data_IF_673696229800
#
_entry.id   IF_673696229800
#
_cell.length_a   1.000
_cell.length_b   1.000
_cell.length_c   1.000
_cell.angle_alpha   90.00
_cell.angle_beta   90.00
_cell.angle_gamma   90.00
#
_symmetry.space_group_name_H-M   'P 1'
#
loop_
_entity.id
_entity.type
_entity.pdbx_description
1 polymer ?
#
# COMPACT_ATOMS: atom_id res chain seq x y z
N UNK A 1 0.61 31.91 50.66
CA UNK A 1 0.27 30.14 50.35
C UNK A 1 -0.86 29.90 49.55
N UNK A 2 -0.83 29.20 48.15
CA UNK A 2 -1.86 29.07 47.95
C UNK A 2 -2.40 28.57 48.53
N UNK A 3 -3.93 28.52 48.28
CA UNK A 3 -5.02 27.99 48.91
C UNK A 3 -5.44 26.48 48.51
N UNK A 4 -5.57 25.86 49.03
CA UNK A 4 -5.83 24.13 48.98
C UNK A 4 -6.89 23.94 47.90
N UNK A 5 -7.65 24.59 47.81
CA UNK A 5 -8.85 25.04 46.92
C UNK A 5 -8.00 24.88 45.38
N UNK A 6 -7.10 26.15 45.01
CA UNK A 6 -6.32 26.27 43.75
C UNK A 6 -5.35 24.66 43.47
N UNK A 7 -5.17 24.25 44.56
CA UNK A 7 -4.27 22.95 43.98
C UNK A 7 -5.35 22.32 43.86
N UNK A 8 -6.62 21.76 44.42
CA UNK A 8 -7.42 20.64 43.78
C UNK A 8 -7.91 21.24 42.45
N UNK A 9 -8.27 22.34 42.05
CA UNK A 9 -9.04 22.65 41.14
C UNK A 9 -7.43 22.36 39.52
N UNK A 10 -6.39 22.31 40.30
CA UNK A 10 -5.18 22.05 39.51
C UNK A 10 -5.26 20.98 38.91
N UNK A 11 -5.30 20.04 40.47
CA UNK A 11 -5.29 17.96 40.06
C UNK A 11 -6.41 18.00 39.37
N UNK A 12 -7.10 18.59 39.04
CA UNK A 12 -9.06 17.92 38.85
C UNK A 12 -8.77 18.51 37.21
N UNK A 13 -7.81 19.67 36.89
CA UNK A 13 -7.86 19.67 35.56
C UNK A 13 -6.96 18.94 34.85
N UNK A 14 -5.75 18.75 35.65
CA UNK A 14 -4.58 18.04 35.10
C UNK A 14 -4.89 16.59 34.73
N UNK A 15 -5.99 15.69 35.96
CA UNK A 15 -7.03 14.82 35.71
C UNK A 15 -7.43 14.75 34.41
N UNK A 16 -8.68 15.67 34.45
CA UNK A 16 -9.22 15.64 33.01
C UNK A 16 -8.36 15.78 31.76
N UNK A 17 -7.70 16.60 31.81
CA UNK A 17 -6.76 16.74 30.61
C UNK A 17 -5.83 15.70 30.13
N UNK A 18 -5.02 14.74 31.08
CA UNK A 18 -4.86 13.15 31.15
C UNK A 18 -5.68 12.70 30.49
N UNK A 19 -6.75 12.06 30.62
CA UNK A 19 -8.04 11.68 30.96
C UNK A 19 -8.45 12.07 28.82
N UNK A 20 -8.42 13.44 28.62
CA UNK A 20 -8.73 13.58 27.35
C UNK A 20 -8.05 13.30 26.52
N UNK A 21 -6.66 13.35 26.44
CA UNK A 21 -5.42 12.88 25.58
C UNK A 21 -5.73 11.48 25.68
N UNK A 22 -5.67 10.38 26.62
CA UNK A 22 -5.60 9.17 26.38
C UNK A 22 -6.81 8.45 25.44
N UNK A 23 -8.32 9.31 26.03
CA UNK A 23 -9.48 9.38 25.15
C UNK A 23 -8.94 9.56 23.58
N UNK A 24 -8.33 10.22 23.31
CA UNK A 24 -8.30 11.39 21.78
C UNK A 24 -7.48 10.27 21.03
N UNK A 25 -6.26 9.83 21.96
CA UNK A 25 -4.82 8.89 21.35
C UNK A 25 -5.62 7.71 21.18
N UNK A 26 -6.76 6.95 21.87
CA UNK A 26 -7.14 5.79 21.67
C UNK A 26 -8.44 5.37 20.87
N UNK A 27 -8.90 6.52 19.64
CA UNK A 27 -9.49 6.76 18.62
C UNK A 27 -8.91 5.65 18.20
N UNK A 28 -9.66 4.64 17.58
CA UNK A 28 -9.64 4.08 16.45
C UNK A 28 -10.65 4.31 15.31
N UNK A 29 -9.38 4.52 14.40
CA UNK A 29 -9.96 5.24 12.76
C UNK A 29 -10.74 4.18 12.30
N UNK A 30 -12.26 4.58 12.46
CA UNK A 30 -13.38 4.00 11.71
C UNK A 30 -13.00 3.12 10.26
N UNK A 31 -12.61 1.56 11.10
CA UNK A 31 -12.21 0.29 9.79
C UNK A 31 -13.55 0.17 9.09
N UNK A 32 -13.54 0.92 7.61
CA UNK A 32 -15.20 0.66 6.58
C UNK A 32 -15.12 -1.15 6.41
N UNK A 33 -16.31 -1.42 6.79
CA UNK A 33 -16.65 -2.78 6.59
C UNK A 33 -15.89 -3.12 5.82
N UNK A 34 -15.32 -4.99 5.62
CA UNK A 34 -14.92 -5.22 4.50
C UNK A 34 -13.16 -4.85 4.00
N UNK A 35 -13.02 -3.60 4.68
CA UNK A 35 -11.30 -3.28 5.33
C UNK A 35 -10.57 -4.07 5.97
N UNK A 36 -9.75 -4.89 5.89
CA UNK A 36 -8.98 -5.65 6.98
C UNK A 36 -7.82 -4.76 7.54
N UNK A 37 -7.24 -4.25 7.96
CA UNK A 37 -6.04 -3.48 8.73
C UNK A 37 -4.85 -4.57 8.61
N UNK A 38 -4.50 -4.37 7.61
CA UNK A 38 -2.98 -4.88 7.44
C UNK A 38 -2.01 -4.24 7.86
N UNK A 39 -1.21 -4.50 9.40
CA UNK A 39 -0.17 -4.37 9.67
C UNK A 39 0.05 -4.04 11.29
N UNK A 40 1.21 -3.97 12.24
CA UNK A 40 0.96 -3.51 13.59
C UNK A 40 0.26 -3.40 14.14
N UNK A 41 -0.41 -3.62 15.05
CA UNK A 41 -1.49 -2.86 16.00
C UNK A 41 -0.94 -1.65 16.58
N UNK A 42 -1.64 -0.87 17.10
CA UNK A 42 -0.84 0.14 17.91
C UNK A 42 -0.04 -0.15 18.89
N UNK A 43 1.00 0.68 18.86
CA UNK A 43 2.05 0.00 20.04
C UNK A 43 2.55 -1.12 19.76
N UNK A 44 2.02 -1.79 19.07
CA UNK A 44 2.60 -3.39 18.79
C UNK A 44 4.01 -3.60 18.37
N UNK A 45 4.75 -4.18 19.21
CA UNK A 45 6.19 -4.50 18.68
C UNK A 45 6.59 -5.48 17.23
N UNK A 46 7.17 -5.06 16.86
CA UNK A 46 7.69 -5.19 14.91
C UNK A 46 7.59 -7.46 15.40
N UNK A 47 8.05 -7.70 16.08
CA UNK A 47 8.41 -9.23 16.63
C UNK A 47 6.91 -9.97 17.00
N UNK A 48 6.09 -9.21 17.54
CA UNK A 48 4.74 -9.78 17.64
C UNK A 48 3.58 -9.44 16.94
N UNK A 49 4.25 -8.70 15.65
CA UNK A 49 3.30 -8.58 14.49
C UNK A 49 3.74 -9.84 13.65
N UNK A 50 4.89 -9.30 13.49
CA UNK A 50 5.33 -11.00 12.46
C UNK A 50 5.02 -12.33 13.31
N UNK A 51 5.07 -12.71 14.11
CA UNK A 51 4.56 -13.89 14.88
C UNK A 51 2.75 -14.01 14.44
N UNK A 52 2.55 -13.14 15.18
CA UNK A 52 0.45 -12.86 14.71
C UNK A 52 0.23 -12.71 13.07
N UNK A 53 1.10 -12.29 12.54
CA UNK A 53 1.25 -12.41 11.01
C UNK A 53 1.21 -13.88 10.52
N UNK A 54 2.74 -14.62 11.00
CA UNK A 54 3.11 -15.72 10.53
C UNK A 54 1.63 -16.93 11.09
N UNK A 55 1.80 -16.98 12.30
CA UNK A 55 0.38 -17.91 12.88
C UNK A 55 -1.41 -17.40 11.87
N UNK A 56 -0.90 -16.54 11.38
CA UNK A 56 -2.34 -16.05 10.62
C UNK A 56 -2.23 -16.69 9.15
N UNK A 57 -1.20 -17.54 8.69
CA UNK A 57 -1.01 -18.06 7.15
C UNK A 57 -1.80 -19.36 7.63
N UNK A 58 -2.03 -19.67 6.34
CA UNK A 58 -3.35 -21.16 6.44
C UNK A 58 -2.09 -22.32 5.85
N UNK A 59 -2.46 -22.79 7.33
CA UNK A 59 -1.91 -24.41 7.41
C UNK A 59 -1.32 -25.27 5.85
N UNK A 60 -0.31 -25.91 5.72
CA UNK A 60 -0.40 -26.62 4.50
C UNK A 60 -1.30 -27.41 3.92
N UNK A 61 -2.25 -27.67 4.49
CA UNK A 61 -3.35 -28.59 4.51
C UNK A 61 -4.59 -27.59 3.87
N UNK A 62 -4.38 -26.35 4.04
CA UNK A 62 -5.31 -25.58 3.69
C UNK A 62 -5.25 -25.87 1.80
N UNK A 63 -5.72 -26.22 0.53
CA UNK A 63 -5.80 -25.84 -0.78
C UNK A 63 -5.31 -24.53 -1.22
N UNK A 64 -5.61 -24.44 -2.46
CA UNK A 64 -5.08 -23.18 -3.03
C UNK A 64 -5.51 -21.60 -2.45
N UNK A 65 -4.87 -20.80 -1.93
CA UNK A 65 -5.00 -19.40 -1.60
C UNK A 65 -4.57 -18.56 -2.73
N UNK A 66 -5.13 -17.23 -2.60
CA UNK A 66 -4.38 -16.09 -2.82
C UNK A 66 -3.47 -15.60 -2.51
N UNK A 67 -2.45 -15.29 -2.77
CA UNK A 67 -1.52 -14.70 -2.57
C UNK A 67 -0.42 -13.44 -3.33
N UNK A 68 -0.24 -12.57 -2.37
CA UNK A 68 0.49 -11.38 -3.14
C UNK A 68 2.07 -11.74 -2.88
N UNK A 69 2.54 -11.38 -4.24
CA UNK A 69 4.03 -11.72 -4.40
C UNK A 69 4.78 -10.82 -4.48
N UNK A 70 5.62 -10.51 -3.46
CA UNK A 70 6.29 -9.36 -3.90
C UNK A 70 7.55 -9.59 -4.70
N UNK A 71 8.33 -9.27 -5.79
CA UNK A 71 9.68 -9.63 -6.52
C UNK A 71 10.48 -8.67 -5.32
N UNK A 72 11.72 -9.54 -5.46
CA UNK A 72 12.94 -8.29 -5.43
C UNK A 72 13.50 -8.00 -6.47
N UNK A 73 12.64 -7.54 -7.74
CA UNK A 73 13.83 -6.69 -8.51
C UNK A 73 12.06 -6.80 -9.47
N UNK A 74 12.22 -5.32 -10.20
CA UNK A 74 11.05 -5.35 -11.23
C UNK A 74 11.48 -6.15 -12.36
N UNK A 75 10.15 -6.87 -12.69
CA UNK A 75 10.41 -7.42 -14.09
C UNK A 75 9.44 -6.78 -15.28
N UNK A 76 9.63 -7.52 -16.18
CA UNK A 76 9.12 -7.13 -17.71
C UNK A 76 8.19 -8.11 -17.58
N UNK A 77 7.13 -7.03 -18.20
CA UNK A 77 5.56 -8.24 -18.58
C UNK A 77 5.93 -9.70 -18.93
N UNK A 78 7.22 -10.34 -19.79
CA UNK A 78 6.95 -11.38 -20.32
C UNK A 78 7.83 -12.41 -19.19
N UNK A 79 8.71 -11.88 -18.32
CA UNK A 79 8.97 -12.79 -17.48
C UNK A 79 8.20 -12.64 -16.22
N UNK A 80 7.81 -11.68 -15.89
CA UNK A 80 6.43 -12.09 -14.46
C UNK A 80 5.33 -12.52 -14.99
N UNK A 81 4.63 -12.87 -16.07
CA UNK A 81 3.82 -13.47 -16.73
C UNK A 81 4.68 -15.15 -16.73
N UNK A 82 5.69 -15.32 -17.23
CA UNK A 82 5.92 -16.31 -17.12
C UNK A 82 6.06 -17.31 -15.78
N UNK A 83 6.34 -16.32 -14.55
CA UNK A 83 6.30 -16.99 -12.94
C UNK A 83 4.64 -17.01 -12.59
N UNK A 84 3.76 -17.03 -13.34
CA UNK A 84 2.89 -17.16 -12.89
C UNK A 84 2.01 -18.29 -14.20
N UNK A 85 3.00 -19.22 -14.74
CA UNK A 85 2.36 -20.31 -15.44
C UNK A 85 1.98 -21.23 -14.21
N UNK A 86 0.91 -21.93 -14.37
CA UNK A 86 0.41 -22.74 -13.62
C UNK A 86 -1.03 -22.31 -12.80
N UNK A 87 -0.92 -20.67 -12.02
CA UNK A 87 -1.27 -20.00 -11.39
C UNK A 87 -2.21 -19.42 -11.93
N UNK A 88 -3.90 -19.21 -11.44
CA UNK A 88 -4.25 -17.66 -11.62
C UNK A 88 -3.44 -16.43 -11.17
N UNK A 89 -2.68 -15.45 -12.30
CA UNK A 89 -2.91 -13.80 -11.96
C UNK A 89 -4.01 -13.39 -12.02
N UNK A 90 -4.70 -12.62 -10.47
CA UNK A 90 -5.82 -11.72 -10.18
C UNK A 90 -5.52 -10.25 -10.27
N UNK A 91 -4.10 -9.82 -10.28
CA UNK A 91 -3.73 -8.58 -9.77
C UNK A 91 -2.27 -8.55 -9.75
N UNK A 92 -2.43 -7.28 -10.96
CA UNK A 92 -0.27 -6.94 -10.77
C UNK A 92 -0.46 -5.52 -10.39
N UNK A 93 0.84 -5.14 -9.63
CA UNK A 93 1.37 -3.84 -8.74
C UNK A 93 2.50 -3.54 -9.91
N UNK A 94 2.02 -1.89 -10.73
CA UNK A 94 3.65 -1.31 -10.98
C UNK A 94 4.40 -0.39 -10.51
N UNK A 95 5.28 -0.15 -10.57
CA UNK A 95 6.10 0.93 -10.24
C UNK A 95 6.80 1.41 -10.96
N UNK A 96 7.01 2.37 -11.78
CA UNK A 96 8.38 2.39 -12.38
C UNK A 96 9.75 2.67 -11.89
N UNK A 97 10.55 2.24 -12.03
CA UNK A 97 11.87 2.61 -10.85
C UNK A 97 12.62 3.99 -11.51
N UNK A 98 12.69 5.21 -10.60
CA UNK A 98 13.15 6.17 -11.36
C UNK A 98 13.91 6.57 -10.21
N UNK A 99 15.82 6.57 -10.31
CA UNK A 99 16.08 7.14 -9.39
C UNK A 99 15.96 8.93 -8.61
N UNK A 100 15.82 7.67 -7.37
CA UNK A 100 15.82 9.15 -6.58
C UNK A 100 14.31 10.18 -6.29
N UNK A 101 13.31 9.48 -6.72
CA UNK A 101 11.84 9.76 -7.07
C UNK A 101 11.03 8.80 -6.16
N UNK A 102 10.10 9.07 -5.50
CA UNK A 102 9.21 8.28 -5.43
C UNK A 102 7.82 7.77 -6.45
N UNK A 103 7.95 7.31 -7.15
CA UNK A 103 6.43 6.91 -8.08
C UNK A 103 5.49 6.19 -7.79
N UNK A 104 4.48 6.23 -8.40
CA UNK A 104 3.46 5.74 -7.63
C UNK A 104 3.26 3.91 -7.97
N UNK A 105 2.66 3.80 -6.61
CA UNK A 105 1.99 1.73 -6.61
C UNK A 105 0.71 2.26 -7.62
N UNK A 106 0.98 0.98 -8.91
CA UNK A 106 -0.69 1.37 -9.82
C UNK A 106 -1.01 -0.49 -10.05
N UNK A 107 -1.96 -0.25 -9.25
CA UNK A 107 -2.50 -1.78 -9.30
C UNK A 107 -3.30 -1.68 -9.85
N UNK A 108 -3.54 -3.12 -10.47
CA UNK A 108 -4.27 -3.36 -12.02
C UNK A 108 -4.97 -4.83 -11.67
N UNK A 109 -6.40 -5.27 -11.96
CA UNK A 109 -7.05 -6.54 -11.50
C UNK A 109 -6.90 -6.85 -13.21
N UNK A 110 -7.04 -8.51 -13.18
CA UNK A 110 -6.76 -9.16 -14.39
C UNK A 110 -7.32 -10.03 -14.31
N UNK A 111 -7.96 -10.46 -15.31
CA UNK A 111 -8.32 -11.51 -15.73
C UNK A 111 -7.63 -12.80 -15.63
N UNK A 112 -7.04 -12.85 -15.73
CA UNK A 112 -6.10 -13.81 -15.46
C UNK A 112 -5.75 -14.88 -16.87
N UNK A 113 -6.51 -14.87 -18.04
CA UNK A 113 -6.38 -15.87 -19.07
C UNK A 113 -5.23 -15.89 -19.70
N UNK A 114 -4.87 -14.56 -20.09
CA UNK A 114 -3.97 -14.14 -21.22
C UNK A 114 -2.64 -13.19 -20.47
N UNK A 115 -1.89 -13.89 -19.85
CA UNK A 115 -0.90 -12.93 -18.82
C UNK A 115 -0.32 -12.02 -19.44
N UNK A 116 0.66 -12.27 -20.49
CA UNK A 116 1.57 -11.49 -21.56
C UNK A 116 0.65 -10.84 -22.11
N UNK A 117 -0.65 -10.23 -22.23
CA UNK A 117 -1.25 -9.87 -23.49
C UNK A 117 -2.00 -9.27 -22.25
N UNK A 118 -2.48 -9.27 -20.83
CA UNK A 118 -3.46 -8.87 -19.76
C UNK A 118 -2.15 -7.58 -19.21
N UNK A 119 -1.18 -7.90 -19.19
CA UNK A 119 -0.25 -7.28 -18.44
C UNK A 119 0.53 -6.61 -19.16
N UNK A 120 0.34 -6.63 -20.52
CA UNK A 120 1.00 -5.28 -21.79
C UNK A 120 -0.40 -4.04 -21.31
N UNK A 121 -1.63 -4.89 -21.69
CA UNK A 121 -3.17 -3.87 -21.96
C UNK A 121 -2.70 -3.04 -20.33
N UNK A 122 -2.30 -3.66 -19.32
CA UNK A 122 -2.88 -2.79 -17.68
C UNK A 122 -1.26 -1.81 -18.00
N UNK A 123 -0.54 -2.24 -18.67
CA UNK A 123 0.64 -1.20 -18.44
C UNK A 123 0.50 0.25 -19.44
N UNK A 124 -0.29 -0.65 -20.29
CA UNK A 124 -0.85 0.70 -21.34
C UNK A 124 -1.58 1.45 -20.54
N UNK A 125 -2.92 0.59 -20.28
CA UNK A 125 -3.69 1.59 -19.05
C UNK A 125 -3.03 2.45 -17.83
N UNK A 126 -2.56 1.66 -17.83
CA UNK A 126 -1.16 2.56 -16.35
C UNK A 126 -0.95 3.70 -16.87
N UNK A 127 0.06 3.60 -18.17
CA UNK A 127 0.41 4.45 -18.47
C UNK A 127 -0.51 6.11 -19.07
N UNK A 128 -1.52 5.70 -19.74
CA UNK A 128 -2.84 6.28 -19.49
C UNK A 128 -3.26 7.26 -18.40
N UNK A 129 -3.20 6.59 -17.57
CA UNK A 129 -3.59 6.97 -15.65
C UNK A 129 -2.80 8.17 -15.21
N UNK A 130 -1.08 7.33 -15.91
CA UNK A 130 0.04 8.73 -15.30
C UNK A 130 0.01 9.69 -16.20
N UNK A 131 -0.35 9.84 -17.42
CA UNK A 131 -0.82 10.49 -18.28
C UNK A 131 -2.21 12.19 -17.80
N UNK A 132 -2.87 10.95 -17.49
CA UNK A 132 -3.93 11.95 -16.98
C UNK A 132 -3.29 12.29 -15.62
N UNK A 133 -2.83 12.06 -14.85
CA UNK A 133 -2.46 12.77 -13.50
C UNK A 133 -1.70 13.72 -13.61
N UNK A 134 -0.77 13.79 -14.98
CA UNK A 134 0.00 14.73 -14.88
C UNK A 134 -0.80 16.22 -15.65
N UNK A 135 -1.84 15.83 -15.48
CA UNK A 135 -2.56 17.00 -16.45
C UNK A 135 -3.43 17.66 -15.06
N UNK A 136 -3.96 16.78 -14.00
CA UNK A 136 -4.29 17.27 -13.19
C UNK A 136 -3.46 17.87 -11.73
N UNK A 137 -1.73 17.12 -12.15
CA UNK A 137 -1.40 17.84 -11.04
C UNK A 137 -1.12 18.80 -11.35
N UNK A 138 -0.97 20.04 -9.59
CA UNK A 138 -0.36 21.27 -9.90
C UNK A 138 0.88 21.21 -10.58
N UNK A 139 1.42 22.50 -11.64
CA UNK A 139 2.41 22.12 -12.13
C UNK A 139 3.69 22.31 -11.43
N UNK A 140 5.05 22.07 -11.98
CA UNK A 140 5.94 21.34 -11.29
C UNK A 140 6.46 20.00 -11.24
N UNK A 141 6.69 19.71 -10.32
CA UNK A 141 7.45 18.03 -9.64
C UNK A 141 7.03 17.16 -9.74
N UNK A 142 5.12 17.05 -9.87
CA UNK A 142 4.42 16.01 -9.26
C UNK A 142 4.01 15.75 -11.00
N UNK A 143 3.76 16.79 -11.70
CA UNK A 143 3.18 16.52 -13.15
C UNK A 143 4.22 15.99 -13.88
N UNK A 144 5.74 16.39 -13.80
CA UNK A 144 7.07 15.93 -14.09
C UNK A 144 7.56 14.64 -14.07
N UNK A 145 6.98 13.62 -12.86
CA UNK A 145 7.24 12.62 -12.68
C UNK A 145 5.92 11.69 -13.00
N UNK A 146 4.51 12.26 -13.52
CA UNK A 146 3.75 11.58 -13.93
C UNK A 146 4.01 11.28 -15.23
N UNK A 147 4.29 12.33 -16.26
CA UNK A 147 5.19 11.98 -17.37
C UNK A 147 5.76 10.89 -17.62
N UNK A 148 6.96 11.11 -16.89
CA UNK A 148 8.40 10.37 -16.90
C UNK A 148 7.69 9.10 -16.84
N UNK A 149 7.30 9.09 -16.31
CA UNK A 149 6.39 7.58 -15.55
C UNK A 149 5.63 6.73 -16.64
N UNK A 150 4.80 8.01 -17.40
CA UNK A 150 3.90 7.71 -18.25
C UNK A 150 5.06 7.09 -19.79
N UNK A 151 5.68 8.00 -19.50
CA UNK A 151 6.89 7.46 -21.13
C UNK A 151 7.33 6.34 -20.86
N UNK A 152 7.99 5.71 -19.32
CA UNK A 152 8.65 4.69 -19.38
C UNK A 152 7.17 3.16 -19.27
N UNK A 153 6.44 3.68 -19.12
CA UNK A 153 5.12 2.92 -19.25
C UNK A 153 4.53 2.44 -20.55
N UNK A 154 4.88 3.33 -21.43
CA UNK A 154 4.77 3.29 -22.63
C UNK A 154 5.72 2.33 -23.70
N UNK A 155 7.10 2.79 -23.30
CA UNK A 155 8.20 2.14 -23.70
C UNK A 155 8.29 0.67 -23.60
N UNK A 156 7.52 0.20 -22.66
CA UNK A 156 7.62 -1.25 -22.04
C UNK A 156 8.89 -1.50 -21.08
N UNK A 157 8.67 -0.93 -19.80
CA UNK A 157 9.86 -0.91 -18.71
C UNK A 157 9.74 -2.29 -17.63
N UNK A 158 11.03 -2.49 -17.35
CA UNK A 158 10.64 -3.63 -16.17
C UNK A 158 10.01 -3.01 -14.84
N UNK A 159 9.44 -2.86 -14.68
CA UNK A 159 8.30 -2.57 -13.83
C UNK A 159 7.16 -2.98 -13.07
N UNK A 160 6.92 -4.20 -13.13
CA UNK A 160 6.21 -5.40 -12.65
C UNK A 160 6.61 -5.05 -11.03
N UNK A 161 6.13 -5.23 -10.33
CA UNK A 161 6.85 -5.23 -8.17
C UNK A 161 5.82 -6.54 -8.08
N UNK A 162 4.77 -6.68 -8.58
CA UNK A 162 4.30 -7.55 -7.50
C UNK A 162 2.76 -8.41 -8.45
#
# INVERSE_FOLDING_TARGET
>A
MPSRARWAVLAVLFVVFGVTVVVAGQRAEPVHSGVQRLGPEAAEPVAHYLRRAGASLPGGTAGPVWALVALDSYLMPEPAADLTRGVRLSRVIFRVPLPRVQTALISRDLPGQRPVTELAEAMRSAAQDRLGASRAAPSGRAAAVAVAEAGQLRSGCACVLA
#
